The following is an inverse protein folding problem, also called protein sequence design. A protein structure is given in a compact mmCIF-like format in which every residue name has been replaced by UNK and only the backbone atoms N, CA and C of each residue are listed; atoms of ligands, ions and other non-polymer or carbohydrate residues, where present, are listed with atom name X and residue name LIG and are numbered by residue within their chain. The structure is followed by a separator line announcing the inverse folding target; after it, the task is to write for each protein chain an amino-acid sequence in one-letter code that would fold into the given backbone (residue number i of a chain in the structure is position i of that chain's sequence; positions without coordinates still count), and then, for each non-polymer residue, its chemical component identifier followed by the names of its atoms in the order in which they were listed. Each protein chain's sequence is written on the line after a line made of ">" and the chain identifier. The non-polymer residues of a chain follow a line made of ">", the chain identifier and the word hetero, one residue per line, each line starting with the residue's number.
data_IF_070302762982
#
_entry.id   IF_070302762982
#
_cell.length_a   1.000
_cell.length_b   1.000
_cell.length_c   1.000
_cell.angle_alpha   90.00
_cell.angle_beta   90.00
_cell.angle_gamma   90.00
#
_symmetry.space_group_name_H-M   'P 1'
#
loop_
_entity.id
_entity.type
_entity.pdbx_description
1 polymer ?
#
# COMPACT_ATOMS: atom_id res chain seq x y z
N UNK A 1 -15.38 6.72 1.18
CA UNK A 1 -16.17 5.51 1.24
C UNK A 1 -17.72 6.26 1.51
N UNK A 2 -17.48 7.29 2.69
CA UNK A 2 -18.39 7.82 2.99
C UNK A 2 -19.12 8.73 2.08
N UNK A 3 -18.21 9.60 0.98
CA UNK A 3 -18.36 10.37 0.33
C UNK A 3 -19.11 9.64 -1.39
N UNK A 4 -18.67 8.89 -1.60
CA UNK A 4 -19.25 8.14 -2.72
C UNK A 4 -20.73 7.96 -2.06
N UNK A 5 -21.59 7.59 -1.22
CA UNK A 5 -22.55 6.81 -0.62
C UNK A 5 -23.17 8.53 -0.68
N UNK A 6 -22.87 9.62 0.34
CA UNK A 6 -23.61 10.79 0.25
C UNK A 6 -23.54 11.39 -1.66
N UNK A 7 -22.65 10.83 -2.77
CA UNK A 7 -22.45 11.63 -3.74
C UNK A 7 -23.68 11.17 -4.32
N UNK A 8 -23.77 9.62 -4.15
CA UNK A 8 -24.96 8.85 -4.92
C UNK A 8 -26.36 9.46 -4.34
N UNK A 9 -26.49 9.34 -2.82
CA UNK A 9 -27.85 9.96 -2.65
C UNK A 9 -28.34 11.24 -2.89
N UNK A 10 -27.13 12.03 -2.79
CA UNK A 10 -27.39 13.20 -3.61
C UNK A 10 -27.95 13.40 -5.02
N UNK A 11 -27.35 12.72 -5.90
CA UNK A 11 -27.74 12.62 -7.28
C UNK A 11 -29.00 12.56 -7.50
N UNK A 12 -29.52 11.27 -6.95
CA UNK A 12 -30.70 11.27 -6.52
C UNK A 12 -31.98 11.92 -6.57
N UNK A 13 -31.64 12.84 -5.10
CA UNK A 13 -32.61 13.89 -4.56
C UNK A 13 -32.58 14.96 -5.39
N UNK A 14 -31.10 15.41 -6.24
CA UNK A 14 -31.20 16.34 -7.60
C UNK A 14 -32.21 15.87 -8.55
N UNK A 15 -32.31 14.47 -8.90
CA UNK A 15 -33.48 14.10 -10.05
C UNK A 15 -34.73 14.23 -9.37
N UNK A 16 -34.89 14.92 -8.06
CA UNK A 16 -36.40 14.32 -7.85
C UNK A 16 -36.46 12.70 -7.66
N UNK A 17 -35.99 11.84 -7.63
CA UNK A 17 -35.92 10.22 -7.29
C UNK A 17 -35.81 10.02 -5.94
N UNK A 18 -36.67 9.11 -5.43
CA UNK A 18 -36.45 8.41 -4.47
C UNK A 18 -34.95 7.78 -4.38
N UNK A 19 -33.96 8.29 -2.91
CA UNK A 19 -32.63 7.34 -3.07
C UNK A 19 -32.72 6.20 -2.39
N UNK A 20 -32.43 5.32 -3.55
CA UNK A 20 -31.94 3.76 -3.35
C UNK A 20 -31.76 2.99 -1.52
N UNK A 21 -31.41 2.39 -1.23
CA UNK A 21 -31.03 1.39 -0.06
C UNK A 21 -29.92 0.94 -1.01
N UNK A 22 -28.60 1.16 -0.07
CA UNK A 22 -27.38 1.08 -0.15
C UNK A 22 -26.59 0.04 0.26
N UNK A 23 -26.29 -1.18 -0.06
CA UNK A 23 -25.33 -2.39 0.63
C UNK A 23 -24.01 -2.04 0.07
N UNK A 24 -23.24 -1.68 1.00
CA UNK A 24 -21.65 -1.19 1.10
C UNK A 24 -20.78 -2.68 1.59
N UNK A 25 -20.49 -3.06 0.98
CA UNK A 25 -19.54 -4.19 1.31
C UNK A 25 -18.24 -4.31 1.66
N UNK A 26 -17.49 -4.34 2.41
CA UNK A 26 -16.12 -4.43 2.81
C UNK A 26 -15.14 -5.38 2.25
N UNK A 27 -14.59 -5.57 1.01
CA UNK A 27 -13.64 -6.71 1.22
C UNK A 27 -12.18 -6.73 1.54
N UNK A 28 -12.19 -7.78 2.29
CA UNK A 28 -10.28 -8.19 2.99
C UNK A 28 -10.07 -9.31 2.66
N UNK A 29 -9.06 -9.40 2.90
CA UNK A 29 -7.95 -10.74 3.05
C UNK A 29 -9.01 -11.65 4.35
N UNK A 30 -9.15 -12.11 4.62
CA UNK A 30 -9.43 -13.17 5.56
C UNK A 30 -8.50 -13.49 7.04
N UNK A 31 -7.00 -13.19 6.70
CA UNK A 31 -6.23 -13.48 7.59
C UNK A 31 -6.01 -11.76 8.40
N UNK A 32 -7.06 -10.67 7.46
CA UNK A 32 -6.89 -9.70 8.22
C UNK A 32 -7.95 -9.33 9.67
N UNK A 33 -7.46 -8.26 10.52
CA UNK A 33 -8.28 -7.66 11.22
C UNK A 33 -9.79 -7.31 11.18
N UNK A 34 -10.57 -8.32 10.91
CA UNK A 34 -12.52 -7.26 10.57
C UNK A 34 -12.69 -6.91 11.83
N UNK A 35 -12.12 -6.83 12.74
CA UNK A 35 -12.67 -6.46 14.01
C UNK A 35 -12.08 -4.87 14.16
N UNK A 36 -11.44 -4.74 13.23
CA UNK A 36 -11.13 -3.23 12.74
C UNK A 36 -11.76 -2.87 11.68
N UNK A 37 -12.44 -4.00 10.69
CA UNK A 37 -12.87 -3.51 10.04
C UNK A 37 -14.88 -3.23 10.59
N UNK A 38 -15.34 -3.93 11.22
CA UNK A 38 -16.15 -3.85 12.15
C UNK A 38 -16.45 -2.37 13.30
N UNK A 39 -15.03 -2.10 13.24
CA UNK A 39 -14.94 -0.43 14.76
C UNK A 39 -15.15 0.45 13.32
N UNK A 40 -15.09 0.15 12.08
CA UNK A 40 -14.41 1.03 11.00
C UNK A 40 -15.66 1.59 10.24
N UNK A 41 -16.83 -0.37 10.71
CA UNK A 41 -18.35 0.54 9.90
C UNK A 41 -18.83 1.22 10.88
N UNK A 42 -18.94 1.66 12.07
CA UNK A 42 -19.51 2.08 13.24
C UNK A 42 -18.84 3.65 12.65
N UNK A 43 -17.63 3.82 12.74
CA UNK A 43 -17.11 5.13 12.11
C UNK A 43 -17.23 6.02 11.00
N UNK A 44 -17.77 4.80 9.49
CA UNK A 44 -18.36 5.15 8.49
C UNK A 44 -20.02 5.45 8.47
N UNK A 45 -20.31 4.70 9.26
CA UNK A 45 -21.87 5.28 9.53
C UNK A 45 -22.15 6.80 10.29
N UNK A 46 -21.03 6.96 11.62
CA UNK A 46 -21.22 8.00 12.01
C UNK A 46 -20.98 9.49 10.74
N UNK A 47 -20.32 9.06 10.28
CA UNK A 47 -19.94 10.19 8.79
C UNK A 47 -20.55 10.03 7.62
N UNK A 48 -22.06 9.41 7.85
CA UNK A 48 -23.14 9.38 6.90
C UNK A 48 -24.12 10.23 7.17
N UNK A 49 -24.49 11.34 6.19
CA UNK A 49 -25.95 12.23 6.89
C UNK A 49 -26.97 11.45 7.42
N UNK A 50 -27.40 12.57 8.26
CA UNK A 50 -28.84 11.34 9.03
C UNK A 50 -29.37 10.54 8.27
N UNK A 51 -29.64 11.76 6.86
CA UNK A 51 -31.39 10.88 6.20
C UNK A 51 -30.75 9.68 5.60
N UNK A 52 -29.28 9.30 5.49
CA UNK A 52 -28.81 8.66 4.58
C UNK A 52 -27.94 7.36 5.69
N UNK A 53 -28.14 7.80 7.10
CA UNK A 53 -27.57 6.59 8.14
C UNK A 53 -29.08 5.34 8.25
N UNK A 54 -29.98 5.55 7.80
CA UNK A 54 -31.10 4.35 8.06
C UNK A 54 -31.19 4.04 6.27
N UNK A 55 -30.68 4.22 5.53
CA UNK A 55 -30.61 3.71 3.77
C UNK A 55 -29.05 2.70 3.64
N UNK A 56 -28.16 2.71 4.61
CA UNK A 56 -26.69 1.89 3.93
C UNK A 56 -26.36 1.27 5.30
N UNK A 57 -26.41 -0.44 4.96
CA UNK A 57 -25.93 -1.54 5.28
C UNK A 57 -24.45 -1.61 5.16
N UNK A 58 -24.16 -2.53 5.76
CA UNK A 58 -22.75 -2.76 5.62
C UNK A 58 -22.12 -4.02 6.33
N UNK A 59 -21.47 -4.59 4.99
CA UNK A 59 -21.62 -5.93 5.02
C UNK A 59 -19.89 -6.61 4.74
N UNK A 60 -19.36 -7.55 5.86
CA UNK A 60 -17.60 -7.37 5.65
C UNK A 60 -17.63 -8.95 4.60
N UNK A 61 -16.82 -8.75 3.55
CA UNK A 61 -16.32 -9.88 2.52
C UNK A 61 -15.31 -10.20 2.77
N UNK A 62 -14.94 -11.79 2.99
CA UNK A 62 -13.83 -12.47 3.21
C UNK A 62 -13.16 -12.64 1.78
N UNK A 63 -12.42 -12.25 1.58
CA UNK A 63 -11.79 -13.47 0.20
C UNK A 63 -10.96 -12.28 -0.31
N UNK A 64 -9.81 -12.68 -1.37
CA UNK A 64 -9.10 -12.08 -2.32
C UNK A 64 -9.83 -11.65 -3.42
N UNK A 65 -9.53 -10.64 -4.04
CA UNK A 65 -10.17 -9.99 -5.27
C UNK A 65 -9.53 -10.53 -6.61
N UNK A 66 -8.48 -11.39 -6.19
CA UNK A 66 -8.09 -11.91 -7.53
C UNK A 66 -9.17 -13.00 -7.85
N UNK A 67 -10.07 -13.40 -6.75
CA UNK A 67 -11.27 -14.80 -7.06
C UNK A 67 -12.31 -13.96 -7.23
N UNK A 68 -13.30 -15.16 -7.58
CA UNK A 68 -14.68 -14.40 -7.89
C UNK A 68 -15.68 -14.02 -5.91
N UNK A 69 -15.83 -12.89 -5.82
CA UNK A 69 -16.15 -12.39 -4.73
C UNK A 69 -18.24 -12.61 -4.37
N UNK A 70 -18.51 -12.14 -5.57
CA UNK A 70 -19.77 -11.66 -5.63
C UNK A 70 -20.67 -12.51 -6.81
N UNK A 71 -21.83 -12.42 -6.81
CA UNK A 71 -22.87 -13.00 -7.62
C UNK A 71 -22.36 -12.28 -9.17
N UNK A 72 -22.63 -13.02 -10.15
CA UNK A 72 -22.16 -12.20 -11.07
C UNK A 72 -24.01 -11.38 -11.28
N UNK A 73 -23.48 -9.80 -11.93
CA UNK A 73 -24.81 -9.08 -11.79
C UNK A 73 -25.21 -7.98 -10.38
N UNK A 74 -24.61 -7.94 -9.69
CA UNK A 74 -24.40 -7.98 -8.24
C UNK A 74 -24.04 -6.43 -7.96
N UNK A 75 -22.82 -6.25 -8.30
CA UNK A 75 -22.47 -4.66 -8.06
C UNK A 75 -22.91 -4.02 -9.11
N UNK A 76 -23.10 -2.76 -8.29
CA UNK A 76 -23.35 -1.55 -9.33
C UNK A 76 -22.19 -0.19 -9.57
N UNK A 77 -21.54 -0.40 -8.51
CA UNK A 77 -20.24 0.43 -8.19
C UNK A 77 -18.98 -0.42 -7.53
N UNK A 78 -18.17 -0.29 -8.17
CA UNK A 78 -16.70 -1.29 -7.53
C UNK A 78 -15.60 0.01 -6.89
N UNK A 79 -15.22 0.18 -6.14
CA UNK A 79 -14.13 1.01 -5.37
C UNK A 79 -12.71 0.17 -5.31
N UNK A 80 -11.57 0.61 -5.28
CA UNK A 80 -10.06 -0.10 -5.29
C UNK A 80 -9.57 1.17 -5.31
N UNK A 81 -8.83 1.31 -3.79
CA UNK A 81 -7.72 2.50 -4.20
C UNK A 81 -6.28 1.47 -2.78
N UNK A 82 -5.16 2.23 -3.88
CA UNK A 82 -4.03 1.27 -2.90
C UNK A 82 -3.82 0.00 -3.02
N UNK A 83 -4.75 -0.79 -3.84
CA UNK A 83 -4.75 -2.19 -3.06
C UNK A 83 -4.30 -3.27 -4.55
N UNK A 84 -4.37 -2.86 -6.07
CA UNK A 84 -4.08 -2.96 -7.11
C UNK A 84 -2.87 -3.57 -7.28
N UNK A 85 -1.51 -2.94 -6.62
CA UNK A 85 -0.47 -2.97 -7.06
C UNK A 85 0.09 -4.17 -6.08
N UNK A 86 -0.54 -4.95 -5.53
CA UNK A 86 -0.26 -5.99 -4.57
C UNK A 86 -0.48 -7.79 -5.29
N UNK A 87 0.47 -7.78 -5.77
CA UNK A 87 0.33 -9.15 -6.39
C UNK A 87 -0.08 -10.51 -5.77
N UNK A 88 -0.55 -11.55 -6.63
CA UNK A 88 -1.91 -12.48 -5.90
C UNK A 88 -0.59 -13.05 -4.94
N UNK A 89 0.83 -13.61 -5.56
CA UNK A 89 2.05 -14.32 -5.49
C UNK A 89 2.76 -13.42 -5.97
N UNK A 90 4.71 -13.71 -5.53
CA UNK A 90 5.68 -13.63 -6.02
C UNK A 90 5.54 -14.53 -7.37
N UNK A 91 6.21 -13.31 -8.86
CA UNK A 91 6.88 -13.94 -9.78
C UNK A 91 7.58 -15.07 -9.36
N UNK A 92 7.64 -16.54 -10.31
CA UNK A 92 8.53 -16.88 -10.80
C UNK A 92 9.78 -16.55 -11.97
N UNK A 93 10.97 -17.45 -11.46
CA UNK A 93 11.81 -16.43 -11.81
C UNK A 93 12.52 -15.42 -11.45
N UNK A 94 12.26 -15.13 -10.65
CA UNK A 94 13.17 -14.08 -9.24
C UNK A 94 14.56 -14.80 -8.44
N UNK A 95 14.91 -15.71 -9.11
CA UNK A 95 16.06 -16.94 -8.66
C UNK A 95 17.85 -15.61 -8.23
N UNK A 96 17.17 -14.69 -9.55
CA UNK A 96 18.45 -14.01 -9.36
C UNK A 96 18.36 -12.51 -8.94
N UNK A 97 17.61 -12.19 -7.93
CA UNK A 97 17.09 -11.29 -7.45
C UNK A 97 17.42 -10.97 -6.00
N UNK A 98 19.09 -11.09 -5.70
CA UNK A 98 19.64 -10.97 -5.11
C UNK A 98 20.10 -9.87 -4.06
N UNK A 99 20.29 -9.74 -2.95
CA UNK A 99 20.45 -8.73 -2.19
C UNK A 99 19.22 -7.54 -2.13
N UNK A 100 18.20 -7.85 -2.82
CA UNK A 100 16.68 -7.27 -2.88
C UNK A 100 15.83 -8.32 -2.53
N UNK A 101 15.22 -7.25 -2.21
CA UNK A 101 13.15 -7.90 -1.45
C UNK A 101 12.49 -6.89 -2.08
N UNK A 102 12.07 -6.50 -3.71
CA UNK A 102 11.07 -5.84 -4.41
C UNK A 102 11.98 -6.41 -5.60
N UNK A 103 10.38 -6.53 -6.15
CA UNK A 103 10.37 -7.15 -7.84
C UNK A 103 10.95 -5.17 -8.77
N UNK A 104 12.23 -5.54 -9.46
CA UNK A 104 12.79 -4.72 -10.09
C UNK A 104 11.85 -4.64 -11.30
N UNK A 105 11.32 -3.54 -11.48
CA UNK A 105 10.98 -3.22 -12.58
C UNK A 105 11.58 -3.77 -13.73
N UNK A 106 11.36 -4.63 -14.89
CA UNK A 106 12.48 -5.29 -16.16
C UNK A 106 11.87 -4.29 -17.34
N UNK A 107 12.47 -2.83 -17.19
CA UNK A 107 11.90 -2.15 -18.36
C UNK A 107 12.15 -2.54 -19.26
N UNK A 108 11.41 -2.57 -20.47
CA UNK A 108 11.53 -3.28 -21.51
C UNK A 108 12.05 -1.97 -22.54
N UNK A 109 12.58 -1.31 -22.23
CA UNK A 109 12.94 -0.23 -23.28
C UNK A 109 14.38 -0.04 -22.67
N UNK A 110 15.06 -0.29 -23.80
CA UNK A 110 16.43 0.35 -24.55
C UNK A 110 17.51 1.27 -23.82
N UNK A 111 16.87 1.65 -22.50
CA UNK A 111 17.82 2.62 -22.02
C UNK A 111 19.11 2.05 -21.01
N UNK A 112 20.32 2.09 -22.02
CA UNK A 112 21.94 1.84 -21.70
C UNK A 112 22.16 2.94 -21.02
N UNK A 113 21.94 2.87 -19.64
CA UNK A 113 22.85 3.93 -19.05
C UNK A 113 22.69 3.40 -17.38
N UNK A 114 23.02 2.29 -17.09
CA UNK A 114 23.28 1.80 -15.72
C UNK A 114 24.14 2.56 -14.42
N UNK A 115 24.72 3.63 -14.71
CA UNK A 115 25.38 5.03 -14.04
C UNK A 115 24.90 5.80 -14.09
N UNK A 116 23.52 6.18 -14.13
CA UNK A 116 22.66 6.81 -13.64
C UNK A 116 22.54 6.73 -12.27
N UNK A 117 22.68 7.36 -11.03
CA UNK A 117 21.83 7.30 -10.10
C UNK A 117 20.65 7.45 -9.72
N UNK A 118 19.96 8.25 -10.97
CA UNK A 118 18.67 8.90 -11.04
C UNK A 118 17.43 7.86 -12.00
N UNK A 119 18.17 7.13 -12.73
CA UNK A 119 17.45 6.10 -13.33
C UNK A 119 16.63 4.78 -12.84
N UNK A 120 17.19 5.04 -11.15
CA UNK A 120 16.29 3.92 -10.24
C UNK A 120 14.97 4.45 -9.97
N UNK A 121 14.66 5.62 -10.09
CA UNK A 121 13.52 6.79 -10.18
C UNK A 121 11.70 5.82 -9.99
N UNK A 122 11.62 4.99 -9.68
CA UNK A 122 10.07 4.26 -8.86
C UNK A 122 9.96 3.35 -8.55
N UNK A 123 11.60 2.81 -7.47
CA UNK A 123 10.74 2.21 -6.18
C UNK A 123 11.78 2.28 -4.91
N UNK A 124 12.14 3.95 -4.90
CA UNK A 124 12.89 4.30 -3.63
C UNK A 124 12.68 4.12 -2.38
N UNK A 125 11.44 3.62 -1.82
CA UNK A 125 11.14 3.29 -0.48
C UNK A 125 11.54 1.64 -0.09
N UNK A 126 11.12 0.80 -0.76
CA UNK A 126 11.70 -0.53 -0.64
C UNK A 126 13.17 -0.52 -1.16
N UNK A 127 13.91 -0.05 -1.93
CA UNK A 127 15.34 -0.16 -1.88
C UNK A 127 15.90 0.10 -0.20
N UNK A 128 14.95 1.07 0.47
CA UNK A 128 15.64 1.73 1.76
C UNK A 128 15.02 0.51 2.84
N UNK A 129 14.01 -0.76 2.39
CA UNK A 129 13.86 -1.46 3.22
C UNK A 129 15.27 -2.52 3.03
N UNK A 130 15.52 -2.77 1.83
CA UNK A 130 16.55 -3.94 1.13
C UNK A 130 17.57 -3.67 2.35
N UNK A 131 17.95 -1.96 1.85
CA UNK A 131 19.54 -1.20 2.74
C UNK A 131 19.41 -2.17 4.10
N UNK A 132 17.83 -1.61 4.77
CA UNK A 132 18.14 -1.80 6.16
C UNK A 132 18.24 -3.00 6.86
N UNK A 133 17.83 -4.19 6.15
CA UNK A 133 17.79 -5.91 5.89
C UNK A 133 19.54 -5.95 5.87
N UNK A 134 20.15 -5.39 4.87
CA UNK A 134 21.37 -5.77 4.46
C UNK A 134 22.37 -4.93 5.58
N UNK A 135 21.82 -4.35 6.53
CA UNK A 135 22.79 -3.33 7.58
C UNK A 135 22.78 -4.70 8.71
N UNK A 136 21.71 -4.89 8.79
CA UNK A 136 21.43 -6.74 9.67
C UNK A 136 22.04 -7.62 9.50
N UNK A 137 22.33 -7.73 8.06
CA UNK A 137 23.28 -8.88 7.93
C UNK A 137 25.07 -8.86 7.85
N UNK A 138 24.92 -7.43 8.12
CA UNK A 138 26.61 -6.75 7.95
C UNK A 138 27.03 -7.04 9.34
N UNK A 139 25.77 -6.83 10.44
CA UNK A 139 25.79 -7.65 11.80
C UNK A 139 25.36 -8.56 12.30
N UNK A 140 25.47 -9.34 11.50
CA UNK A 140 25.20 -10.90 11.54
C UNK A 140 23.92 -11.33 12.33
N UNK A 141 23.01 -10.39 12.19
CA UNK A 141 21.61 -10.58 13.05
C UNK A 141 20.64 -11.47 12.26
N UNK A 142 20.81 -11.36 10.60
CA UNK A 142 20.11 -11.76 9.51
C UNK A 142 20.83 -12.59 8.39
N UNK A 143 20.31 -13.63 7.85
CA UNK A 143 21.61 -14.36 7.30
C UNK A 143 21.23 -13.70 5.94
N UNK A 144 22.34 -13.60 5.05
CA UNK A 144 22.27 -12.53 3.34
C UNK A 144 21.03 -13.61 3.11
N UNK A 145 21.03 -15.32 2.74
CA UNK A 145 20.47 -16.27 2.21
C UNK A 145 18.87 -16.40 2.45
N UNK A 146 18.65 -15.52 3.37
CA UNK A 146 17.20 -15.24 4.45
C UNK A 146 16.66 -13.65 3.39
N UNK A 147 17.51 -12.85 3.15
CA UNK A 147 16.94 -11.83 2.38
C UNK A 147 16.87 -12.22 1.10
N UNK A 148 17.92 -13.06 0.81
CA UNK A 148 17.95 -13.25 -0.90
C UNK A 148 16.75 -14.15 -1.18
N UNK A 149 16.01 -15.07 -0.73
CA UNK A 149 14.80 -15.35 -0.31
C UNK A 149 13.48 -15.08 -0.50
N UNK A 150 13.62 -13.60 0.38
CA UNK A 150 12.50 -12.79 0.57
C UNK A 150 12.03 -11.92 -0.81
N UNK A 151 10.97 -12.07 -1.08
CA UNK A 151 10.31 -10.96 -2.38
C UNK A 151 9.25 -10.59 -2.09
N UNK A 152 8.71 -9.41 -1.97
CA UNK A 152 7.58 -8.70 -1.84
C UNK A 152 6.37 -9.25 -3.22
N UNK A 153 5.30 -9.27 -3.36
CA UNK A 153 4.53 -9.51 -4.54
C UNK A 153 3.98 -8.09 -4.19
N UNK A 154 4.82 -7.03 -4.72
CA UNK A 154 4.23 -5.53 -4.99
C UNK A 154 5.19 -4.83 -6.36
N UNK A 155 3.72 -4.36 -7.09
CA UNK A 155 4.36 -3.97 -8.28
C UNK A 155 4.21 -2.25 -8.02
N UNK A 156 5.12 -1.70 -8.33
CA UNK A 156 5.40 -0.40 -7.46
C UNK A 156 5.20 0.96 -8.52
N UNK A 157 3.76 2.01 -8.24
CA UNK A 157 3.35 2.96 -8.84
C UNK A 157 3.39 4.26 -8.16
N UNK A 158 4.28 4.20 -6.99
CA UNK A 158 4.25 5.63 -6.20
C UNK A 158 5.25 5.82 -5.57
N UNK A 159 5.54 7.19 -5.28
CA UNK A 159 6.38 7.83 -4.34
C UNK A 159 5.66 8.87 -4.01
N UNK A 160 5.25 8.84 -2.53
CA UNK A 160 4.43 9.88 -1.60
C UNK A 160 5.50 10.90 -0.77
N UNK A 161 5.78 12.00 -0.87
CA UNK A 161 6.63 13.06 0.23
C UNK A 161 5.62 13.93 0.71
N UNK A 162 6.03 14.76 1.87
CA UNK A 162 5.05 15.67 2.50
C UNK A 162 5.89 16.73 2.65
N UNK A 163 4.84 17.74 2.53
CA UNK A 163 5.10 19.49 2.07
C UNK A 163 5.88 20.15 3.40
N UNK A 164 7.00 19.75 4.30
CA UNK A 164 7.52 20.65 5.10
C UNK A 164 8.93 20.35 5.56
N UNK A 165 9.49 21.51 6.06
CA UNK A 165 11.21 21.87 6.11
C UNK A 165 11.70 21.97 7.18
N UNK A 166 11.88 20.80 7.92
CA UNK A 166 12.94 21.89 9.55
C UNK A 166 13.17 20.10 9.77
N UNK A 167 14.43 20.20 10.97
CA UNK A 167 15.71 19.14 11.10
C UNK A 167 14.58 18.37 12.37
N UNK A 168 13.64 18.68 12.84
CA UNK A 168 12.34 17.76 13.50
C UNK A 168 11.93 17.19 12.74
N UNK A 169 11.04 17.79 11.22
CA UNK A 169 11.21 16.99 10.19
C UNK A 169 11.43 15.64 9.73
N UNK A 170 12.85 16.10 9.78
CA UNK A 170 13.43 14.49 9.21
C UNK A 170 13.54 13.42 10.02
N UNK A 171 13.55 13.94 11.44
CA UNK A 171 13.45 12.01 12.42
C UNK A 171 11.44 11.77 12.16
N UNK A 172 11.00 13.16 12.41
CA UNK A 172 9.19 12.63 12.14
C UNK A 172 9.22 11.82 10.47
N UNK A 173 9.88 12.39 9.59
CA UNK A 173 9.62 12.18 8.47
C UNK A 173 10.31 10.53 8.32
N UNK A 174 11.33 10.31 8.77
CA UNK A 174 12.11 8.61 8.74
C UNK A 174 11.27 8.10 9.45
N UNK A 175 10.57 7.99 10.82
CA UNK A 175 9.92 7.30 11.73
C UNK A 175 8.46 6.90 11.19
N UNK A 176 7.80 8.48 10.60
CA UNK A 176 6.16 8.38 9.73
C UNK A 176 6.47 7.06 8.29
N UNK A 177 7.89 7.34 7.84
CA UNK A 177 7.86 6.26 6.88
C UNK A 177 8.09 4.65 7.72
N UNK A 178 8.75 4.54 8.24
CA UNK A 178 9.01 3.80 8.83
C UNK A 178 7.75 3.09 9.47
N UNK A 179 6.98 3.83 9.94
CA UNK A 179 5.27 3.29 10.30
C UNK A 179 4.31 2.82 9.55
N UNK A 180 4.48 3.68 8.37
CA UNK A 180 3.48 3.18 7.17
C UNK A 180 4.01 2.26 6.41
N UNK A 181 5.14 1.84 6.52
CA UNK A 181 5.92 0.65 6.00
C UNK A 181 5.85 -0.77 6.89
N UNK A 182 5.90 -0.95 7.93
CA UNK A 182 6.23 -1.32 9.23
C UNK A 182 4.34 -2.01 8.92
N UNK A 183 3.56 -1.02 8.97
CA UNK A 183 1.85 -1.34 9.29
C UNK A 183 1.51 -2.39 7.89
N UNK A 184 2.31 -2.27 6.92
CA UNK A 184 2.41 -2.84 5.42
C UNK A 184 3.02 -4.03 5.14
N UNK A 185 4.12 -4.47 5.80
CA UNK A 185 4.94 -5.27 5.61
C UNK A 185 5.43 -6.01 6.99
N UNK A 186 4.94 -5.91 7.86
CA UNK A 186 5.44 -6.68 9.27
C UNK A 186 4.56 -8.10 8.90
N UNK A 187 3.73 -8.23 8.97
CA UNK A 187 3.13 -9.40 8.66
C UNK A 187 4.00 -10.42 8.12
N UNK A 188 4.33 -10.11 7.09
CA UNK A 188 5.00 -10.62 6.08
C UNK A 188 6.57 -10.86 6.41
N UNK A 189 7.05 -9.62 7.22
CA UNK A 189 8.23 -10.12 7.47
C UNK A 189 8.44 -10.80 8.68
N UNK A 190 7.55 -11.00 9.76
CA UNK A 190 7.86 -11.53 11.09
C UNK A 190 7.55 -13.02 10.80
N UNK A 191 6.81 -13.82 9.48
CA UNK A 191 6.37 -14.61 8.82
C UNK A 191 7.79 -15.55 8.04
N UNK A 192 8.60 -14.29 7.93
CA UNK A 192 10.04 -15.21 6.84
C UNK A 192 10.95 -14.78 7.90
N UNK A 193 11.26 -13.57 8.78
CA UNK A 193 12.35 -13.56 9.49
C UNK A 193 12.31 -13.96 10.79
N UNK A 194 11.03 -13.97 11.64
CA UNK A 194 10.64 -13.86 12.80
C UNK A 194 10.00 -11.98 13.43
N UNK A 195 9.67 -12.37 14.61
CA UNK A 195 9.38 -11.00 15.25
C UNK A 195 10.61 -10.20 15.62
N UNK A 196 11.85 -11.17 16.07
CA UNK A 196 12.55 -10.70 17.18
C UNK A 196 13.60 -9.33 16.30
N UNK A 197 13.65 -9.56 14.81
CA UNK A 197 14.52 -8.35 14.05
C UNK A 197 13.47 -7.20 13.83
N UNK A 198 11.96 -7.06 13.91
CA UNK A 198 11.15 -6.15 13.33
C UNK A 198 11.18 -4.37 13.82
N UNK A 199 11.51 -4.63 14.96
CA UNK A 199 12.10 -3.42 15.94
C UNK A 199 13.39 -2.80 15.50
N UNK A 200 14.20 -3.71 15.30
CA UNK A 200 15.98 -2.93 14.75
C UNK A 200 15.70 -2.87 13.64
N UNK A 201 14.96 -3.55 12.48
CA UNK A 201 14.55 -3.56 11.04
C UNK A 201 14.09 -1.61 11.01
N UNK A 202 13.40 -1.68 11.92
CA UNK A 202 12.33 -0.87 11.54
C UNK A 202 13.10 0.75 11.67
N UNK A 203 13.83 0.60 12.81
CA UNK A 203 14.57 1.70 13.36
C UNK A 203 15.57 2.08 12.57
N UNK A 204 16.33 1.24 11.70
CA UNK A 204 17.15 1.29 10.61
C UNK A 204 16.80 1.51 9.67
N UNK A 205 15.30 1.03 9.30
CA UNK A 205 15.24 2.15 7.85
C UNK A 205 14.54 3.00 8.45
N UNK A 206 13.58 3.72 9.54
CA UNK A 206 13.99 4.94 9.88
C UNK A 206 14.92 5.94 9.54
N UNK A 207 16.09 5.64 10.26
CA UNK A 207 17.01 6.23 9.85
C UNK A 207 18.06 6.12 8.43
N UNK A 208 18.08 5.33 7.75
CA UNK A 208 18.23 5.57 6.17
C UNK A 208 17.03 6.19 5.38
N UNK A 209 15.96 6.30 5.93
CA UNK A 209 15.04 6.97 4.83
C UNK A 209 14.79 8.62 5.63
N UNK A 210 15.38 8.70 6.68
CA UNK A 210 15.66 10.09 7.13
C UNK A 210 16.72 10.56 6.77
N UNK A 211 18.12 9.79 6.41
CA UNK A 211 19.20 9.98 5.45
C UNK A 211 18.95 10.16 3.64
N UNK A 212 18.24 9.33 3.25
CA UNK A 212 17.69 9.66 2.07
C UNK A 212 16.96 10.60 1.64
N UNK A 213 16.39 11.41 2.79
CA UNK A 213 15.02 12.54 2.27
C UNK A 213 16.08 13.78 2.06
N UNK A 214 17.33 14.07 3.37
CA UNK A 214 18.49 14.70 3.02
C UNK A 214 19.00 14.71 1.85
N UNK A 215 19.38 13.94 1.00
CA UNK A 215 20.05 13.34 -0.45
C UNK A 215 19.42 13.97 -1.20
N UNK A 216 18.15 13.68 -0.94
CA UNK A 216 16.65 13.43 -2.36
C UNK A 216 16.83 15.33 -2.85
N UNK A 217 17.20 15.91 -1.30
CA UNK A 217 16.40 17.46 -1.88
C UNK A 217 16.97 18.19 -2.98
N UNK A 218 17.69 17.57 -4.01
CA UNK A 218 18.26 17.66 -5.12
C UNK A 218 17.37 17.21 -6.31
N UNK A 219 16.37 16.43 -6.18
CA UNK A 219 15.93 15.98 -7.33
C UNK A 219 14.57 16.36 -7.23
N UNK A 220 13.43 16.75 -8.07
CA UNK A 220 12.16 16.95 -8.66
C UNK A 220 11.76 15.63 -8.53
N UNK A 221 11.05 15.23 -7.94
CA UNK A 221 10.48 13.73 -7.88
C UNK A 221 8.95 13.93 -7.68
N UNK A 222 8.28 13.52 -8.19
CA UNK A 222 6.11 13.36 -9.00
C UNK A 222 6.33 12.31 -8.35
N UNK A 223 5.00 12.35 -7.83
CA UNK A 223 3.76 11.07 -6.87
C UNK A 223 3.11 10.88 -8.40
N UNK A 224 2.60 9.44 -8.76
CA UNK A 224 2.12 9.12 -9.52
C UNK A 224 1.03 8.31 -9.07
N UNK A 225 0.13 8.95 -9.07
CA UNK A 225 -1.39 8.06 -8.78
C UNK A 225 -2.28 7.61 -10.02
N UNK A 226 -2.02 6.99 -10.04
CA UNK A 226 -3.24 6.22 -11.15
C UNK A 226 -4.59 6.29 -10.98
N UNK A 227 -5.30 7.18 -11.52
CA UNK A 227 -6.47 7.04 -11.17
C UNK A 227 -7.21 6.51 -12.82
N UNK A 228 -7.99 5.05 -12.60
CA UNK A 228 -8.73 5.05 -13.86
C UNK A 228 -10.50 4.76 -13.29
N UNK A 229 -10.76 4.96 -14.44
CA UNK A 229 -12.66 5.11 -14.25
C UNK A 229 -12.90 4.15 -15.10
N UNK A 230 -13.70 2.59 -14.63
CA UNK A 230 -13.93 1.46 -15.83
C UNK A 230 -15.73 1.71 -15.96
N UNK A 231 -15.83 1.30 -17.66
CA UNK A 231 -17.36 1.16 -17.20
C UNK A 231 -17.73 -0.09 -17.75
N UNK A 232 -18.68 -1.40 -17.49
CA UNK A 232 -19.00 -2.34 -18.13
C UNK A 232 -19.69 -1.88 -19.23
N UNK A 233 -18.81 -2.86 -20.89
CA UNK A 233 -19.89 -2.55 -21.62
C UNK A 233 -20.87 -3.87 -22.02
#
# INVERSE_FOLDING_TARGET
>A
MSGIVNTIIASYQETSRTPPEIDCCLNYLPNNDFNMTFKWATSFKENLKMDVKGRCFVSGVPGSFYSRLFPSKSLHFVHSACSIHWLSKVPEGLEDNKKNVYIRNPCPLGSKNASDPLNRESCHYWSLLTDSLLDLVSEGIVQESDVDSFNLPFYDADSEEDDDDDETCRLNFGEMMASRKRSITEPMLVAHFGDAIIDRLFEKYAHNAAKYYIAARSCNKMTVNFVVSLSRK
#
